data_IF_162114103241
#
_entry.id   IF_162114103241
#
_cell.length_a   1.000
_cell.length_b   1.000
_cell.length_c   1.000
_cell.angle_alpha   90.00
_cell.angle_beta   90.00
_cell.angle_gamma   90.00
#
_symmetry.space_group_name_H-M   'P 1'
#
loop_
_entity.id
_entity.type
_entity.pdbx_description
1 polymer ?
#
# COMPACT_ATOMS: atom_id res chain seq x y z
N UNK A 1 -8.20 -12.31 -17.26
CA UNK A 1 -8.16 -12.55 -16.13
C UNK A 1 -6.71 -11.70 -15.77
N UNK A 2 -6.82 -10.61 -15.48
CA UNK A 2 -6.31 -9.32 -15.23
C UNK A 2 -6.01 -9.24 -14.02
N UNK A 3 -4.67 -9.56 -13.27
CA UNK A 3 -4.20 -9.56 -12.16
C UNK A 3 -3.75 -8.63 -12.02
N UNK A 4 -3.88 -7.36 -12.39
CA UNK A 4 -3.07 -5.78 -11.38
C UNK A 4 -3.10 -5.68 -10.02
N UNK A 5 -4.23 -5.64 -9.33
CA UNK A 5 -4.48 -5.54 -8.51
C UNK A 5 -3.69 -6.44 -6.94
N UNK A 6 -3.51 -7.28 -6.94
CA UNK A 6 -2.35 -8.11 -6.17
C UNK A 6 -1.03 -7.34 -6.25
N UNK A 7 -0.60 -6.45 -7.00
CA UNK A 7 1.31 -6.18 -7.34
C UNK A 7 0.83 -4.61 -6.67
N UNK A 8 -0.22 -3.85 -6.85
CA UNK A 8 -0.83 -2.62 -5.58
C UNK A 8 -0.44 -2.93 -4.37
N UNK A 9 -0.74 -3.78 -4.20
CA UNK A 9 -0.86 -4.33 -2.52
C UNK A 9 0.33 -4.37 -2.04
N UNK A 10 1.05 -4.90 -3.04
CA UNK A 10 3.06 -4.93 -2.73
C UNK A 10 3.90 -3.35 -2.35
N UNK A 11 3.32 -2.66 -3.37
CA UNK A 11 3.92 -1.51 -3.26
C UNK A 11 3.91 -0.65 -1.58
N UNK A 12 2.98 -0.59 -1.28
CA UNK A 12 2.86 -0.10 0.55
C UNK A 12 4.28 -0.50 1.50
N UNK A 13 4.34 -1.96 0.62
CA UNK A 13 5.76 -2.61 1.85
C UNK A 13 7.43 -1.61 1.61
N UNK A 14 7.53 -0.96 0.14
CA UNK A 14 8.58 -0.88 -0.90
C UNK A 14 8.76 0.81 0.40
N UNK A 15 7.78 1.38 0.90
CA UNK A 15 7.93 2.50 1.46
C UNK A 15 8.33 2.39 3.05
N UNK A 16 7.96 1.13 3.32
CA UNK A 16 8.40 0.49 5.04
C UNK A 16 9.87 -0.38 4.46
N UNK A 17 9.93 -1.23 3.86
CA UNK A 17 10.98 -1.96 3.99
C UNK A 17 12.48 -1.29 3.21
N UNK A 18 12.71 -0.10 3.79
CA UNK A 18 14.01 0.05 3.34
C UNK A 18 14.81 -0.47 4.64
N UNK A 19 15.28 -1.69 4.85
CA UNK A 19 16.07 -2.16 5.18
C UNK A 19 16.83 -1.06 6.18
N UNK A 20 16.62 -0.56 7.30
CA UNK A 20 17.36 0.30 8.42
C UNK A 20 18.96 0.18 8.55
N UNK A 21 19.67 -0.67 7.77
CA UNK A 21 21.25 -0.86 8.00
C UNK A 21 21.88 -0.02 7.28
N UNK A 22 22.15 1.00 8.44
CA UNK A 22 23.31 1.98 8.32
C UNK A 22 22.71 3.04 8.07
N UNK A 23 21.82 4.33 8.56
CA UNK A 23 21.83 5.74 8.69
C UNK A 23 22.55 5.94 9.68
N UNK A 24 23.84 6.17 9.23
CA UNK A 24 25.11 7.38 10.24
C UNK A 24 25.57 8.48 9.42
N UNK A 25 25.13 9.49 9.93
CA UNK A 25 25.79 10.53 9.85
C UNK A 25 26.09 11.50 8.48
N UNK A 26 25.49 12.38 8.74
CA UNK A 26 25.29 13.62 7.66
C UNK A 26 25.09 13.34 6.18
N UNK A 27 23.90 14.56 5.26
CA UNK A 27 24.04 14.23 3.90
C UNK A 27 25.24 13.26 2.81
N UNK A 28 26.26 13.01 3.91
CA UNK A 28 27.76 12.82 3.17
C UNK A 28 27.29 11.12 3.05
N UNK A 29 26.69 10.34 3.67
CA UNK A 29 26.46 8.88 3.59
C UNK A 29 25.03 8.21 3.01
N UNK A 30 24.07 9.01 2.84
CA UNK A 30 22.85 9.21 2.29
C UNK A 30 22.71 8.13 1.28
N UNK A 31 23.71 8.50 0.02
CA UNK A 31 23.22 7.88 -1.41
C UNK A 31 23.51 6.91 -1.27
N UNK A 32 24.87 6.07 -0.32
CA UNK A 32 25.15 4.86 -0.69
C UNK A 32 24.46 3.86 0.64
N UNK A 33 23.71 4.43 0.83
CA UNK A 33 22.40 3.79 2.64
C UNK A 33 21.49 3.48 1.31
N UNK A 34 20.93 4.75 0.46
CA UNK A 34 19.84 4.60 0.00
C UNK A 34 19.90 3.65 -1.46
N UNK A 35 21.41 3.62 -1.95
CA UNK A 35 21.40 2.54 -2.53
C UNK A 35 21.64 0.91 -2.46
N UNK A 36 22.34 0.49 -1.20
CA UNK A 36 22.00 -0.28 -0.45
C UNK A 36 20.72 -0.97 -0.13
N UNK A 37 19.42 0.11 0.24
CA UNK A 37 18.14 0.17 1.03
C UNK A 37 17.60 -0.63 -0.35
N UNK A 38 17.94 0.16 -1.77
CA UNK A 38 16.86 -0.33 -2.82
C UNK A 38 17.30 -1.61 -3.35
N UNK A 39 19.13 -2.17 -3.44
CA UNK A 39 19.29 -2.83 -3.86
C UNK A 39 18.49 -4.18 -3.26
N UNK A 40 18.33 -3.88 -1.37
CA UNK A 40 17.55 -5.13 -1.23
C UNK A 40 15.91 -4.76 -0.91
N UNK A 41 15.47 -4.17 -1.47
CA UNK A 41 13.79 -3.97 -1.62
C UNK A 41 13.82 -4.61 -2.93
N UNK A 42 15.28 -4.78 -4.17
CA UNK A 42 14.75 -4.99 -5.19
C UNK A 42 14.88 -6.66 -5.42
N UNK A 43 15.72 -7.17 -4.01
CA UNK A 43 15.55 -8.87 -3.76
C UNK A 43 14.55 -9.22 -2.80
N UNK A 44 13.96 -8.26 -2.34
CA UNK A 44 12.88 -8.51 -1.62
C UNK A 44 11.21 -8.62 -3.12
N UNK A 45 11.63 -7.58 -3.64
CA UNK A 45 10.56 -7.40 -4.63
C UNK A 45 10.51 -8.85 -5.53
N UNK A 46 11.44 -8.96 -6.35
CA UNK A 46 11.99 -9.67 -6.82
C UNK A 46 11.96 -11.40 -6.35
N UNK A 47 11.91 -11.63 -4.87
CA UNK A 47 11.29 -12.41 -4.02
C UNK A 47 9.85 -12.89 -4.18
N UNK A 48 8.79 -11.66 -3.77
CA UNK A 48 7.62 -11.88 -4.26
C UNK A 48 6.92 -11.98 -5.42
N UNK A 49 7.61 -11.82 -6.36
CA UNK A 49 7.05 -11.83 -8.09
C UNK A 49 7.70 -13.35 -8.26
N UNK A 50 8.60 -13.93 -7.38
CA UNK A 50 8.88 -15.14 -8.38
C UNK A 50 7.96 -16.18 -8.70
N UNK A 51 7.65 -16.95 -9.72
CA UNK A 51 6.46 -17.89 -10.08
C UNK A 51 5.72 -17.07 -11.01
N UNK A 52 5.54 -15.25 -10.96
CA UNK A 52 4.54 -14.54 -11.50
C UNK A 52 5.63 -14.34 -13.34
N UNK A 53 4.51 -13.64 -13.98
CA UNK A 53 4.84 -13.35 -15.10
C UNK A 53 5.10 -11.64 -14.84
N UNK A 54 5.49 -11.10 -13.93
CA UNK A 54 5.50 -9.37 -13.57
C UNK A 54 6.81 -9.24 -13.13
N UNK A 55 7.70 -8.38 -13.59
CA UNK A 55 8.69 -8.24 -12.98
C UNK A 55 8.64 -6.63 -12.61
N UNK A 56 9.50 -6.28 -11.39
CA UNK A 56 9.78 -4.87 -11.12
C UNK A 56 11.12 -4.47 -10.72
N UNK A 57 11.40 -3.05 -10.51
CA UNK A 57 12.21 -2.55 -10.33
C UNK A 57 12.55 -1.25 -9.66
N UNK A 58 13.19 -0.80 -8.35
CA UNK A 58 13.25 0.07 -7.80
C UNK A 58 14.60 0.88 -8.38
N UNK A 59 14.57 2.18 -8.48
CA UNK A 59 15.68 2.85 -8.88
C UNK A 59 16.01 4.08 -8.31
N UNK A 60 16.89 4.66 -7.66
CA UNK A 60 17.77 5.91 -7.54
C UNK A 60 17.68 6.83 -8.56
N UNK A 61 16.93 7.91 -8.99
CA UNK A 61 17.24 8.48 -10.48
C UNK A 61 18.01 9.63 -10.13
N UNK A 62 17.61 10.17 -9.17
CA UNK A 62 18.66 11.69 -8.82
C UNK A 62 18.80 11.31 -7.44
N UNK A 63 19.66 11.99 -6.50
CA UNK A 63 19.46 12.84 -5.34
C UNK A 63 20.38 14.24 -5.32
N UNK A 64 19.87 15.30 -4.69
CA UNK A 64 20.18 16.58 -4.56
C UNK A 64 20.49 16.67 -3.05
N UNK A 65 21.92 16.66 -2.91
CA UNK A 65 21.82 16.52 -1.18
C UNK A 65 22.55 17.93 -0.63
N UNK A 66 22.05 18.16 0.51
CA UNK A 66 22.04 19.64 1.57
C UNK A 66 22.36 19.01 3.19
N UNK A 67 22.87 19.91 4.05
CA UNK A 67 23.01 19.40 4.99
C UNK A 67 21.92 19.39 6.11
N UNK A 68 20.79 19.82 5.92
CA UNK A 68 19.93 19.46 6.95
C UNK A 68 18.30 18.71 5.87
N UNK A 69 18.50 18.52 4.88
CA UNK A 69 17.56 18.07 4.03
C UNK A 69 18.43 17.70 2.20
N UNK A 70 17.76 16.60 1.96
CA UNK A 70 17.90 15.84 0.68
C UNK A 70 16.58 15.93 -0.52
N UNK A 71 16.87 16.07 -1.92
CA UNK A 71 15.95 15.63 -2.66
C UNK A 71 16.06 14.22 -3.00
N UNK A 72 15.18 13.41 -3.02
CA UNK A 72 15.32 12.28 -3.82
C UNK A 72 14.71 12.09 -5.02
N UNK A 73 14.83 11.35 -6.07
CA UNK A 73 13.67 11.08 -6.86
C UNK A 73 14.15 9.52 -7.56
N UNK A 74 13.08 8.87 -7.40
CA UNK A 74 12.76 7.31 -7.42
C UNK A 74 11.94 6.76 -8.63
N UNK A 75 12.56 5.81 -9.15
CA UNK A 75 11.66 5.12 -10.37
C UNK A 75 11.20 3.93 -9.69
N UNK A 76 9.91 3.93 -9.81
CA UNK A 76 9.25 2.24 -9.75
C UNK A 76 8.59 1.90 -11.54
N UNK A 77 9.68 0.56 -11.81
CA UNK A 77 8.74 0.51 -13.33
C UNK A 77 8.14 -1.33 -12.79
N UNK A 78 7.59 -1.35 -13.45
CA UNK A 78 6.65 -2.59 -13.46
C UNK A 78 6.27 -3.12 -15.05
N UNK A 79 7.27 -4.43 -15.21
CA UNK A 79 6.47 -4.87 -16.58
C UNK A 79 5.98 -6.28 -16.61
N UNK A 80 4.58 -6.37 -17.31
CA UNK A 80 4.09 -7.72 -16.94
C UNK A 80 4.54 -8.49 -18.54
N UNK A 81 4.77 -9.60 -18.47
CA UNK A 81 5.48 -10.22 -20.20
C UNK A 81 4.54 -10.75 -20.59
N UNK A 82 3.37 -10.69 -19.87
CA UNK A 82 1.79 -11.77 -20.41
C UNK A 82 1.01 -10.86 -21.08
N UNK A 83 1.76 -9.34 -20.83
CA UNK A 83 1.04 -8.22 -21.71
C UNK A 83 1.29 -8.04 -23.14
N UNK A 84 2.07 -8.90 -23.41
CA UNK A 84 2.92 -9.08 -24.99
C UNK A 84 4.06 -7.63 -25.21
N UNK A 85 5.07 -8.22 -26.27
CA UNK A 85 5.68 -7.67 -26.42
C UNK A 85 6.19 -6.00 -26.79
N UNK A 86 4.60 -5.59 -26.80
CA UNK A 86 4.44 -4.39 -27.60
C UNK A 86 3.86 -2.78 -25.75
N UNK A 87 4.02 -4.19 -24.83
CA UNK A 87 3.16 -3.52 -23.50
C UNK A 87 4.30 -2.24 -22.93
N UNK A 88 3.82 -1.16 -22.81
CA UNK A 88 4.51 -0.25 -22.11
C UNK A 88 4.77 -0.66 -20.73
N UNK A 89 5.89 -0.50 -19.88
CA UNK A 89 5.83 -0.90 -18.35
C UNK A 89 5.26 0.28 -17.86
N UNK A 90 4.42 0.07 -16.82
CA UNK A 90 4.00 0.63 -15.51
C UNK A 90 4.99 1.44 -15.16
N UNK A 91 5.63 3.04 -15.20
CA UNK A 91 6.32 3.69 -14.33
C UNK A 91 5.58 4.89 -13.76
N UNK A 92 6.47 4.65 -12.72
CA UNK A 92 5.82 5.85 -11.39
C UNK A 92 6.98 6.33 -10.65
N UNK A 93 6.92 7.84 -11.16
CA UNK A 93 8.12 8.79 -10.80
C UNK A 93 7.71 9.16 -8.91
N UNK A 94 8.79 8.92 -8.05
CA UNK A 94 8.58 9.47 -6.49
C UNK A 94 9.40 10.86 -6.25
N UNK A 95 8.83 12.00 -5.43
CA UNK A 95 10.00 12.72 -5.36
C UNK A 95 9.88 12.61 -3.61
N UNK A 96 10.62 12.54 -3.08
CA UNK A 96 11.10 12.54 -1.60
C UNK A 96 12.09 13.48 -1.11
N UNK A 97 11.39 14.41 -0.14
CA UNK A 97 12.20 15.11 0.89
C UNK A 97 12.46 14.86 2.02
N UNK A 98 13.71 14.43 2.48
CA UNK A 98 14.54 13.73 3.03
C UNK A 98 14.79 14.92 4.40
N UNK A 99 14.65 15.05 5.31
CA UNK A 99 15.26 16.04 6.61
C UNK A 99 15.77 15.36 7.39
N UNK A 100 16.81 15.66 7.94
CA UNK A 100 17.85 15.09 8.84
C UNK A 100 18.15 15.75 10.10
N UNK A 101 18.31 15.21 10.72
CA UNK A 101 19.18 15.71 11.80
C UNK A 101 18.09 15.68 13.07
N UNK A 102 18.51 15.92 14.40
CA UNK A 102 17.61 15.12 15.54
C UNK A 102 16.20 15.91 15.30
N UNK A 103 15.86 16.99 14.44
CA UNK A 103 14.42 18.15 14.79
C UNK A 103 14.38 18.67 13.13
N UNK A 104 13.67 17.49 12.13
CA UNK A 104 13.02 17.44 11.40
C UNK A 104 12.07 18.63 10.81
N UNK A 105 12.25 19.95 10.33
CA UNK A 105 11.41 20.76 10.56
C UNK A 105 9.81 21.03 10.05
N UNK A 106 10.00 19.84 9.22
CA UNK A 106 8.49 19.20 9.33
C UNK A 106 7.58 18.70 10.30
N UNK A 107 8.13 17.82 11.35
CA UNK A 107 8.21 17.36 12.98
C UNK A 107 7.88 18.94 13.61
N UNK A 108 8.61 19.92 13.91
CA UNK A 108 8.84 20.59 14.40
C UNK A 108 7.16 21.66 14.22
N UNK A 109 6.73 21.79 12.96
CA UNK A 109 5.70 22.19 12.69
C UNK A 109 4.35 21.15 12.90
N UNK A 110 4.50 20.24 12.98
CA UNK A 110 3.19 19.37 13.80
C UNK A 110 3.19 19.28 14.94
N UNK A 111 4.03 19.87 16.08
CA UNK A 111 4.68 19.75 17.27
C UNK A 111 5.13 18.59 17.65
N UNK A 112 5.55 17.48 16.76
CA UNK A 112 6.55 16.73 16.96
C UNK A 112 8.02 16.54 17.31
N UNK A 113 8.21 17.04 18.81
CA UNK A 113 9.36 17.55 19.38
C UNK A 113 10.29 16.44 19.76
N UNK A 114 9.93 14.84 20.03
CA UNK A 114 10.79 13.90 20.16
C UNK A 114 12.06 13.70 18.71
N UNK A 115 13.26 13.87 19.50
CA UNK A 115 13.93 13.48 18.16
C UNK A 115 14.33 12.33 17.38
N UNK A 116 14.33 12.55 16.04
CA UNK A 116 14.61 11.55 15.37
C UNK A 116 15.83 11.71 14.28
N UNK A 117 16.43 10.63 13.50
CA UNK A 117 17.13 10.67 12.81
C UNK A 117 17.04 11.22 11.36
N UNK A 118 16.14 11.03 10.73
CA UNK A 118 15.58 11.59 9.60
C UNK A 118 13.72 11.65 9.24
N UNK A 119 13.60 12.48 8.81
CA UNK A 119 11.90 11.86 8.31
C UNK A 119 11.98 12.46 6.14
N UNK A 120 11.56 11.21 5.64
CA UNK A 120 11.24 11.20 4.44
C UNK A 120 9.83 11.56 4.16
N UNK A 121 9.33 12.74 3.47
CA UNK A 121 8.28 12.74 2.83
C UNK A 121 8.43 12.69 1.38
N UNK A 122 7.44 11.72 0.69
CA UNK A 122 7.52 11.09 -0.34
C UNK A 122 5.98 11.46 -1.21
N UNK A 123 6.14 11.90 -2.40
CA UNK A 123 4.91 11.53 -3.22
C UNK A 123 5.15 11.28 -4.52
N UNK A 124 4.32 11.00 -5.24
CA UNK A 124 4.00 10.36 -6.44
C UNK A 124 4.19 11.59 -7.55
N UNK A 125 4.83 11.68 -8.71
CA UNK A 125 5.39 12.82 -9.16
C UNK A 125 4.01 12.53 -10.42
N UNK A 126 4.05 13.56 -11.21
CA UNK A 126 3.21 13.82 -12.69
C UNK A 126 3.89 13.50 -13.79
N UNK A 127 3.49 12.54 -14.60
CA UNK A 127 3.81 12.16 -15.65
C UNK A 127 3.13 11.98 -16.38
N UNK A 128 3.42 11.98 -17.87
CA UNK A 128 2.06 11.26 -18.95
C UNK A 128 1.38 10.29 -18.66
N UNK A 129 1.92 9.18 -17.62
CA UNK A 129 1.29 7.54 -17.29
C UNK A 129 0.50 8.34 -15.75
N UNK A 130 1.04 8.94 -15.65
CA UNK A 130 -0.12 9.51 -13.86
C UNK A 130 -0.64 10.74 -14.23
N UNK A 131 -1.01 11.49 -15.09
CA UNK A 131 -1.77 12.72 -15.33
C UNK A 131 -3.08 12.25 -15.12
N UNK A 132 -3.88 11.29 -15.33
CA UNK A 132 -5.70 10.96 -15.10
C UNK A 132 -5.37 10.83 -14.07
N UNK A 133 -4.46 10.32 -12.65
CA UNK A 133 -4.93 9.86 -11.34
C UNK A 133 -4.66 11.57 -10.84
N UNK A 134 -3.51 12.36 -11.09
CA UNK A 134 -3.75 13.62 -10.80
C UNK A 134 -5.08 14.81 -11.23
N UNK A 135 -5.16 14.42 -12.43
CA UNK A 135 -6.76 14.73 -12.60
C UNK A 135 -7.67 14.32 -11.64
N UNK A 136 -8.02 13.33 -11.50
CA UNK A 136 -8.85 13.04 -10.84
C UNK A 136 -8.58 13.57 -8.95
N UNK A 137 -7.46 13.84 -8.58
CA UNK A 137 -7.20 13.87 -7.45
C UNK A 137 -6.99 15.29 -7.38
N UNK A 138 -8.02 16.10 -8.01
CA UNK A 138 -7.95 17.94 -8.01
C UNK A 138 -6.18 18.15 -8.55
N UNK A 139 -5.67 17.98 -9.80
CA UNK A 139 -4.15 18.10 -9.57
C UNK A 139 -3.25 17.95 -8.27
N UNK A 140 -3.62 17.27 -7.59
CA UNK A 140 -3.17 16.98 -5.96
C UNK A 140 -2.30 15.84 -5.87
N UNK A 141 -1.03 15.24 -6.02
CA UNK A 141 -0.14 14.11 -5.80
C UNK A 141 -1.56 12.97 -5.27
N UNK A 142 -1.60 11.72 -6.13
CA UNK A 142 -2.87 11.17 -5.34
C UNK A 142 -2.11 10.06 -4.33
N UNK A 143 -0.99 9.87 -4.37
CA UNK A 143 -0.29 8.80 -3.24
C UNK A 143 0.98 9.73 -2.62
N UNK A 144 0.42 9.83 -1.38
CA UNK A 144 1.63 10.12 -0.39
C UNK A 144 1.93 9.76 0.79
N UNK A 145 3.13 9.75 1.19
CA UNK A 145 3.30 9.34 2.56
C UNK A 145 4.86 10.06 3.03
N UNK A 146 4.64 9.68 4.75
CA UNK A 146 5.68 9.58 5.61
C UNK A 146 6.23 8.60 6.17
N UNK A 147 8.07 8.27 6.39
CA UNK A 147 8.82 7.60 7.10
C UNK A 147 9.40 8.46 7.56
N UNK A 148 9.55 8.16 9.09
CA UNK A 148 10.19 8.33 9.99
C UNK A 148 11.47 7.58 10.81
N UNK A 149 12.23 7.97 11.01
CA UNK A 149 13.97 7.12 11.49
C UNK A 149 14.02 7.53 12.76
N UNK A 150 13.90 6.63 14.00
CA UNK A 150 14.48 6.91 15.13
C UNK A 150 15.75 6.56 15.49
N UNK A 151 15.94 7.32 16.45
CA UNK A 151 17.54 7.15 16.93
C UNK A 151 17.96 5.11 17.42
N UNK A 152 16.97 4.73 17.81
CA UNK A 152 16.97 3.65 17.93
C UNK A 152 16.62 2.63 16.85
N UNK A 153 16.41 3.20 16.19
CA UNK A 153 16.16 2.53 14.24
C UNK A 153 14.96 1.64 14.01
N UNK A 154 13.84 2.23 14.97
CA UNK A 154 12.75 2.03 14.87
C UNK A 154 12.55 2.99 13.68
N UNK A 155 11.07 2.73 12.51
CA UNK A 155 10.60 2.87 10.94
C UNK A 155 9.28 3.42 11.81
N UNK A 156 8.63 4.63 11.76
CA UNK A 156 6.95 4.72 11.77
C UNK A 156 6.72 5.15 10.14
N UNK A 157 5.91 4.69 9.46
CA UNK A 157 5.45 5.03 8.61
C UNK A 157 4.21 5.18 8.06
N UNK A 158 3.48 6.04 7.34
CA UNK A 158 2.50 6.67 7.02
C UNK A 158 1.83 6.68 5.64
N UNK A 159 1.06 6.13 4.94
CA UNK A 159 0.62 6.36 3.47
C UNK A 159 -0.89 6.57 3.22
N UNK A 160 -1.08 7.57 2.36
CA UNK A 160 -2.22 7.79 2.19
C UNK A 160 -2.34 7.84 1.09
N UNK A 161 -3.59 7.40 -0.11
CA UNK A 161 -4.09 7.39 -1.29
C UNK A 161 -5.46 8.52 -1.09
N UNK A 162 -5.12 9.84 -1.77
CA UNK A 162 -5.99 10.51 -1.55
C UNK A 162 -7.13 10.14 -2.58
N UNK A 163 -8.53 10.82 -1.99
CA UNK A 163 -10.02 10.60 -2.73
C UNK A 163 -10.16 10.93 -4.05
N UNK A 164 -11.02 9.90 -4.78
CA UNK A 164 -11.15 10.42 -6.00
C UNK A 164 -12.56 10.24 -6.69
N UNK A 165 -12.86 10.87 -7.81
CA UNK A 165 -14.17 10.52 -8.27
C UNK A 165 -14.05 10.67 -9.85
N UNK A 166 -14.05 9.63 -10.78
CA UNK A 166 -13.68 9.52 -12.51
C UNK A 166 -14.95 8.51 -12.59
N UNK A 167 -14.64 9.56 -13.78
CA UNK A 167 -15.80 8.68 -15.01
C UNK A 167 -14.76 7.92 -16.30
N UNK A 168 -14.63 6.79 -15.99
CA UNK A 168 -13.87 5.73 -16.94
C UNK A 168 -13.87 6.06 -18.49
N UNK A 169 -15.08 5.60 -18.55
CA UNK A 169 -16.08 5.98 -20.04
C UNK A 169 -17.70 6.78 -19.84
N UNK A 170 -18.38 7.21 -21.25
CA UNK A 170 -20.17 7.16 -20.71
C UNK A 170 -20.44 6.87 -19.62
N UNK A 171 -20.57 5.26 -19.40
CA UNK A 171 -21.11 4.32 -18.97
C UNK A 171 -20.65 3.88 -17.62
N UNK A 172 -19.52 4.43 -16.91
CA UNK A 172 -18.60 3.45 -16.33
C UNK A 172 -17.84 5.23 -15.04
N UNK A 173 -18.13 4.91 -13.56
CA UNK A 173 -17.11 5.74 -13.16
C UNK A 173 -16.80 4.89 -11.86
N UNK A 174 -16.13 5.77 -11.25
CA UNK A 174 -15.88 5.06 -10.07
C UNK A 174 -15.73 5.88 -8.74
N UNK A 175 -15.85 6.02 -7.80
CA UNK A 175 -15.81 6.85 -6.27
C UNK A 175 -15.05 6.11 -5.45
N UNK A 176 -14.03 6.82 -5.06
CA UNK A 176 -13.10 6.41 -3.93
C UNK A 176 -12.68 7.03 -2.69
N UNK A 177 -12.68 6.56 -1.48
CA UNK A 177 -13.02 7.39 -0.46
C UNK A 177 -11.77 8.33 0.03
N UNK A 178 -10.76 7.41 -0.89
CA UNK A 178 -8.68 7.30 -0.11
C UNK A 178 -9.02 6.04 0.53
N UNK A 179 -7.41 5.99 0.86
CA UNK A 179 -6.88 4.92 1.55
C UNK A 179 -5.87 5.03 2.93
N UNK A 180 -5.52 5.37 4.07
CA UNK A 180 -4.70 5.65 4.89
C UNK A 180 -3.99 4.26 5.58
N UNK A 181 -3.37 4.40 5.14
CA UNK A 181 -2.28 2.92 6.10
C UNK A 181 -1.08 3.52 6.71
N UNK A 182 -0.76 3.01 8.15
CA UNK A 182 0.17 3.19 9.15
C UNK A 182 0.92 1.65 9.34
N UNK A 183 2.11 2.20 9.74
CA UNK A 183 2.54 0.60 9.78
C UNK A 183 4.12 1.51 10.58
N UNK A 184 4.50 0.00 12.04
CA UNK A 184 5.71 0.75 12.18
C UNK A 184 6.85 -0.49 12.50
N UNK A 185 7.90 -0.31 12.61
CA UNK A 185 9.08 -1.62 12.62
C UNK A 185 10.07 -1.50 13.78
N UNK A 186 11.09 -2.40 14.40
CA UNK A 186 11.80 -2.25 14.86
C UNK A 186 13.15 -1.78 14.22
N UNK A 187 14.16 -1.91 14.77
CA UNK A 187 15.54 -1.77 13.94
C UNK A 187 16.13 -2.87 13.39
N UNK A 188 15.22 -4.04 13.21
CA UNK A 188 15.50 -4.89 12.39
C UNK A 188 15.02 -5.62 11.19
N UNK A 189 13.63 -5.12 11.72
CA UNK A 189 12.24 -5.36 10.76
C UNK A 189 12.06 -6.76 11.58
N UNK A 190 11.64 -7.01 12.97
CA UNK A 190 11.68 -8.37 13.18
C UNK A 190 10.13 -7.74 13.80
N UNK A 191 9.95 -6.94 14.34
CA UNK A 191 8.14 -6.66 14.51
C UNK A 191 7.89 -5.62 13.95
N UNK A 192 7.06 -6.08 13.47
CA UNK A 192 5.91 -5.20 12.29
C UNK A 192 4.66 -5.05 12.49
N UNK A 193 3.88 -4.12 13.10
CA UNK A 193 2.66 -3.68 13.40
C UNK A 193 2.33 -2.84 11.53
N UNK A 194 1.02 -3.16 11.28
CA UNK A 194 0.49 -2.40 10.42
C UNK A 194 -1.17 -2.03 10.68
N UNK A 195 -1.56 -0.61 10.23
CA UNK A 195 -3.27 -0.57 9.85
C UNK A 195 -3.56 0.13 9.02
N UNK A 196 -4.88 -0.64 8.26
CA UNK A 196 -5.42 0.41 7.17
C UNK A 196 -6.81 0.70 7.25
N UNK A 197 -7.38 1.29 6.46
CA UNK A 197 -8.76 2.12 6.47
C UNK A 197 -9.21 2.50 5.30
N UNK A 198 -10.28 2.01 4.94
CA UNK A 198 -10.33 2.88 3.39
C UNK A 198 -12.46 2.68 3.89
N UNK A 199 -12.86 3.88 3.81
CA UNK A 199 -14.63 4.18 3.91
C UNK A 199 -15.29 4.03 2.87
N UNK A 200 -15.04 4.01 1.49
CA UNK A 200 -15.77 3.33 0.52
C UNK A 200 -15.27 3.19 -0.85
N UNK A 201 -15.34 1.86 -1.68
CA UNK A 201 -15.55 2.30 -2.97
C UNK A 201 -16.25 1.59 -3.27
N UNK A 202 -16.80 2.80 -4.70
CA UNK A 202 -18.01 2.43 -5.50
C UNK A 202 -17.74 2.51 -6.77
N UNK A 203 -17.40 1.16 -7.37
CA UNK A 203 -17.60 0.78 -9.09
C UNK A 203 -18.61 0.63 -10.06
N UNK A 204 -19.09 1.79 -10.57
CA UNK A 204 -20.51 1.42 -11.75
C UNK A 204 -19.93 1.25 -13.26
N UNK A 205 -20.34 0.07 -13.91
CA UNK A 205 -20.21 -0.04 -15.01
C UNK A 205 -21.26 -0.34 -15.89
N UNK A 206 -21.66 -0.16 -16.89
CA UNK A 206 -22.96 -0.12 -17.92
C UNK A 206 -21.99 -0.51 -19.49
N UNK A 207 -22.33 -1.74 -19.77
CA UNK A 207 -21.96 -2.37 -20.87
C UNK A 207 -22.85 -2.24 -22.76
N UNK A 208 -22.94 -1.70 -23.22
CA UNK A 208 -23.75 -1.36 -24.06
C UNK A 208 -24.26 -3.22 -24.50
N UNK A 209 -25.89 -3.10 -24.01
CA UNK A 209 -26.45 -4.35 -24.46
C UNK A 209 -26.64 -5.47 -23.41
N UNK A 210 -25.75 -4.90 -21.77
CA UNK A 210 -25.71 -5.44 -21.06
C UNK A 210 -26.41 -4.87 -19.57
N UNK A 211 -27.01 -5.33 -18.86
CA UNK A 211 -27.65 -4.40 -17.59
C UNK A 211 -25.77 -4.08 -16.49
N UNK A 212 -26.48 -2.74 -16.26
CA UNK A 212 -25.30 -1.77 -15.34
C UNK A 212 -25.12 -3.05 -14.21
N UNK A 213 -23.88 -2.79 -14.00
CA UNK A 213 -23.38 -3.76 -12.48
C UNK A 213 -22.84 -2.66 -11.56
N UNK A 214 -22.85 -2.19 -10.43
CA UNK A 214 -22.29 -1.40 -9.64
C UNK A 214 -21.99 -2.43 -8.21
N UNK A 215 -20.90 -2.55 -8.24
CA UNK A 215 -20.09 -2.62 -7.21
C UNK A 215 -20.02 -1.81 -5.51
N UNK A 216 -20.07 -2.25 -4.50
CA UNK A 216 -19.84 -1.43 -3.11
C UNK A 216 -19.15 -1.88 -2.33
N UNK A 217 -18.03 -1.20 -1.61
CA UNK A 217 -17.42 -1.94 -0.62
C UNK A 217 -17.36 -0.58 0.47
N UNK A 218 -17.93 -0.63 1.61
CA UNK A 218 -17.65 0.11 2.67
C UNK A 218 -17.41 -0.54 4.05
N UNK A 219 -16.56 0.51 4.68
CA UNK A 219 -15.71 0.13 5.70
C UNK A 219 -14.49 -0.66 5.45
N UNK A 220 -13.62 -0.87 4.90
CA UNK A 220 -12.77 -1.72 4.92
C UNK A 220 -11.72 -1.37 5.65
N UNK A 221 -11.09 -2.30 7.38
CA UNK A 221 -10.44 -2.18 8.16
C UNK A 221 -9.32 -3.47 7.79
N UNK A 222 -8.03 -2.81 8.14
CA UNK A 222 -6.46 -4.28 7.81
C UNK A 222 -6.14 -3.78 9.36
N UNK A 223 -5.62 -4.46 9.73
CA UNK A 223 -4.71 -4.50 11.39
C UNK A 223 -3.78 -6.08 11.01
N UNK A 224 -2.54 -5.92 11.36
CA UNK A 224 -1.36 -6.74 11.42
C UNK A 224 -0.66 -6.60 12.81
N UNK A 225 -0.22 -7.52 13.17
CA UNK A 225 0.78 -7.42 14.50
C UNK A 225 1.60 -8.90 14.20
N UNK A 226 3.03 -8.63 14.03
CA UNK A 226 3.76 -9.52 13.34
C UNK A 226 5.17 -9.74 13.83
N UNK A 227 5.52 -10.59 13.67
CA UNK A 227 7.24 -10.97 14.42
C UNK A 227 7.92 -11.94 13.56
N UNK A 228 9.15 -11.42 13.11
CA UNK A 228 9.74 -12.26 11.88
C UNK A 228 10.33 -13.29 12.06
N UNK A 229 9.87 -14.91 12.08
CA UNK A 229 10.95 -15.67 12.11
C UNK A 229 12.15 -16.00 12.09
N UNK A 230 13.11 -16.52 12.90
CA UNK A 230 14.25 -17.10 12.30
C UNK A 230 14.43 -17.84 11.19
N UNK A 231 13.33 -18.08 10.15
CA UNK A 231 13.40 -18.77 8.79
C UNK A 231 13.00 -18.17 8.06
N UNK A 232 13.08 -16.12 8.24
CA UNK A 232 12.74 -15.50 7.45
C UNK A 232 11.43 -14.52 6.88
N UNK A 233 10.46 -15.50 7.47
CA UNK A 233 9.18 -15.28 7.83
C UNK A 233 8.30 -14.50 8.43
N UNK A 234 7.18 -14.02 8.31
CA UNK A 234 6.35 -13.08 9.18
C UNK A 234 5.20 -13.97 10.52
N UNK A 235 5.35 -14.06 11.44
CA UNK A 235 4.46 -15.10 11.76
C UNK A 235 3.67 -13.92 13.09
N UNK A 236 2.74 -14.12 13.20
CA UNK A 236 1.45 -13.56 13.72
C UNK A 236 -0.01 -13.17 13.64
N UNK A 237 -0.26 -12.37 14.08
CA UNK A 237 -2.09 -12.06 13.91
C UNK A 237 -2.31 -10.72 12.95
N UNK A 238 -3.82 -11.23 11.90
CA UNK A 238 -4.12 -10.48 10.80
C UNK A 238 -5.28 -10.35 10.99
N UNK A 239 -5.69 -9.17 10.81
CA UNK A 239 -7.45 -8.98 10.52
C UNK A 239 -7.67 -8.20 9.78
N UNK A 240 -8.86 -8.76 8.40
CA UNK A 240 -9.49 -7.66 7.78
C UNK A 240 -10.82 -7.93 8.20
N UNK A 241 -11.35 -7.21 7.99
CA UNK A 241 -12.71 -6.08 8.36
C UNK A 241 -13.65 -5.67 7.19
N UNK A 242 -14.68 -6.04 6.70
CA UNK A 242 -14.66 -5.14 5.25
C UNK A 242 -16.99 -5.04 6.01
N UNK A 243 -17.28 -3.79 6.74
CA UNK A 243 -18.59 -3.59 7.10
C UNK A 243 -19.63 -4.29 6.03
N UNK A 244 -19.67 -3.78 4.74
CA UNK A 244 -20.73 -4.45 3.95
C UNK A 244 -19.92 -4.38 2.50
N UNK A 245 -20.26 -5.47 1.77
CA UNK A 245 -20.02 -5.34 0.38
C UNK A 245 -21.23 -5.75 -0.49
N UNK A 246 -21.36 -5.00 -1.36
CA UNK A 246 -22.83 -4.65 -1.83
C UNK A 246 -22.75 -5.20 -3.89
N UNK A 247 -23.55 -6.20 -3.95
CA UNK A 247 -23.55 -5.76 -5.86
C UNK A 247 -24.74 -5.44 -6.44
N UNK A 248 -24.88 -5.08 -7.00
CA UNK A 248 -26.15 -4.74 -7.86
C UNK A 248 -25.92 -5.42 -9.40
N UNK A 249 -26.58 -6.03 -9.78
CA UNK A 249 -26.68 -6.67 -11.27
C UNK A 249 -28.15 -7.40 -11.73
N UNK A 250 -27.54 -7.72 -12.88
CA UNK A 250 -28.73 -8.10 -13.82
C UNK A 250 -29.96 -6.97 -14.09
N UNK A 251 -30.92 -7.97 -15.30
CA UNK A 251 -31.82 -6.73 -15.54
C UNK A 251 -32.52 -6.12 -14.57
N UNK A 252 -33.04 -6.87 -13.49
CA UNK A 252 -34.22 -6.20 -12.42
C UNK A 252 -33.36 -5.93 -11.79
N UNK A 253 -31.79 -5.71 -11.66
CA UNK A 253 -30.60 -4.75 -10.63
C UNK A 253 -31.12 -5.06 -9.44
N UNK A 254 -31.28 -6.70 -8.99
CA UNK A 254 -31.14 -7.56 -7.66
C UNK A 254 -29.96 -6.97 -7.22
N UNK A 255 -30.11 -6.82 -5.90
CA UNK A 255 -28.98 -6.47 -4.92
C UNK A 255 -28.40 -7.78 -3.86
N UNK A 256 -27.20 -7.77 -4.29
CA UNK A 256 -26.68 -8.85 -3.00
C UNK A 256 -25.71 -8.32 -1.96
N UNK A 257 -25.96 -8.51 -1.03
CA UNK A 257 -25.63 -8.02 0.35
C UNK A 257 -24.51 -8.57 0.95
N UNK A 258 -23.40 -8.32 1.83
CA UNK A 258 -22.78 -9.10 2.16
C UNK A 258 -22.22 -8.13 3.64
N UNK A 259 -22.56 -8.56 5.07
CA UNK A 259 -22.20 -7.75 5.76
C UNK A 259 -21.67 -8.53 6.72
N UNK A 260 -20.65 -7.81 7.38
CA UNK A 260 -19.70 -7.70 8.78
C UNK A 260 -19.00 -8.94 8.53
N UNK A 261 -18.21 -8.91 7.32
CA UNK A 261 -17.30 -10.18 6.79
C UNK A 261 -16.31 -9.61 7.78
N UNK A 262 -15.23 -10.65 8.18
CA UNK A 262 -14.28 -10.81 8.96
C UNK A 262 -13.32 -11.76 8.99
N UNK A 263 -12.19 -11.53 8.58
CA UNK A 263 -11.01 -12.75 8.33
C UNK A 263 -10.39 -12.21 9.69
N UNK A 264 -9.61 -13.46 10.17
CA UNK A 264 -8.90 -12.83 11.28
C UNK A 264 -7.87 -14.48 10.91
N UNK A 265 -6.62 -14.21 10.92
CA UNK A 265 -5.46 -15.32 10.57
C UNK A 265 -4.41 -14.96 12.14
N UNK A 266 -3.76 -16.39 12.41
CA UNK A 266 -2.80 -16.20 13.64
C UNK A 266 -1.76 -17.12 12.80
N UNK A 267 -0.68 -17.08 12.93
CA UNK A 267 0.65 -17.86 12.67
C UNK A 267 1.59 -17.96 14.04
N UNK A 268 2.16 -19.08 14.48
CA UNK A 268 3.13 -18.98 15.43
C UNK A 268 3.72 -20.03 14.96
N UNK A 269 5.48 -20.51 15.45
CA UNK A 269 6.42 -21.33 15.74
C UNK A 269 7.05 -21.77 17.13
N UNK A 270 7.40 -22.42 17.67
CA UNK A 270 7.72 -23.18 18.12
C UNK A 270 8.84 -24.37 17.78
N UNK A 271 10.36 -23.80 17.72
CA UNK A 271 11.16 -24.64 17.04
C UNK A 271 10.71 -25.42 15.25
N UNK A 272 10.70 -26.11 15.27
CA UNK A 272 10.59 -26.62 13.98
C UNK A 272 9.00 -27.13 13.77
N UNK A 273 7.93 -26.67 15.14
CA UNK A 273 6.40 -26.72 14.53
C UNK A 273 5.92 -25.75 14.35
N UNK A 274 5.18 -25.30 13.21
CA UNK A 274 4.59 -24.32 13.03
C UNK A 274 3.02 -24.38 13.35
N UNK A 275 2.24 -23.35 13.56
CA UNK A 275 0.89 -23.37 14.19
C UNK A 275 0.37 -22.62 13.82
N UNK A 276 -1.23 -22.58 12.89
CA UNK A 276 -1.95 -21.81 12.44
C UNK A 276 -3.59 -22.20 12.81
N UNK A 277 -4.09 -20.58 13.05
CA UNK A 277 -5.31 -20.53 12.94
C UNK A 277 -5.95 -19.27 11.77
N UNK A 278 -6.78 -19.97 11.39
CA UNK A 278 -7.82 -19.01 10.29
C UNK A 278 -9.18 -19.24 10.25
N UNK A 279 -9.54 -18.16 10.43
CA UNK A 279 -11.31 -18.15 10.65
C UNK A 279 -12.11 -16.71 10.09
N UNK A 280 -12.82 -17.47 9.35
CA UNK A 280 -14.05 -16.15 8.46
C UNK A 280 -14.95 -15.83 9.08
N UNK A 281 -15.75 -14.95 9.35
CA UNK A 281 -16.95 -14.48 9.68
C UNK A 281 -17.88 -13.96 8.42
N UNK A 282 -19.22 -13.86 8.69
CA UNK A 282 -20.01 -13.43 7.44
C UNK A 282 -20.94 -13.32 8.37
N UNK A 283 -21.56 -11.98 8.93
CA UNK A 283 -22.63 -11.95 9.64
C UNK A 283 -24.22 -11.79 8.81
N UNK A 284 -24.31 -11.44 7.43
CA UNK A 284 -25.15 -11.45 6.93
C UNK A 284 -25.40 -11.35 5.57
N UNK A 285 -25.79 -12.58 5.22
CA UNK A 285 -26.09 -12.40 2.87
C UNK A 285 -27.53 -12.29 3.26
N UNK A 286 -27.74 -11.36 2.09
CA UNK A 286 -29.00 -10.91 1.48
C UNK A 286 -29.12 -10.73 0.52
N UNK A 287 -30.27 -11.36 -0.59
CA UNK A 287 -30.70 -10.82 -1.60
C UNK A 287 -31.89 -10.36 -1.65
N UNK A 288 -31.91 -8.75 -2.47
CA UNK A 288 -33.28 -8.15 -2.45
C UNK A 288 -33.69 -7.70 -0.86
N UNK A 289 -32.88 -7.38 -0.14
CA UNK A 289 -33.04 -7.16 1.23
C UNK A 289 -33.69 -8.56 2.16
N UNK A 290 -33.72 -9.71 1.52
CA UNK A 290 -33.98 -10.75 2.49
C UNK A 290 -32.99 -11.99 2.58
N UNK A 291 -33.37 -12.17 3.81
CA UNK A 291 -31.77 -13.20 4.41
C UNK A 291 -31.47 -14.03 3.60
N UNK A 292 -30.54 -14.96 2.83
CA UNK A 292 -30.06 -16.14 1.96
C UNK A 292 -28.97 -17.00 3.39
N UNK A 293 -28.73 -15.96 4.24
CA UNK A 293 -27.39 -17.08 4.77
C UNK A 293 -26.75 -16.16 5.73
N UNK A 294 -25.49 -16.94 6.65
CA UNK A 294 -24.23 -16.16 7.36
C UNK A 294 -23.73 -17.49 7.33
N UNK A 295 -22.20 -16.95 7.74
CA UNK A 295 -21.12 -18.11 7.78
C UNK A 295 -20.21 -17.56 8.66
N UNK A 296 -19.24 -19.00 9.44
CA UNK A 296 -18.07 -18.43 10.99
C UNK A 296 -17.39 -19.80 10.63
#
# INVERSE_FOLDING_TARGET
MNKPLGVLVGIVVIAGALNTAGAWYTGTKLEDVLKTSIQEANKELASQLQGTTTHGTIELVSLDRHLYSSTAHYRVNLQDDAAGPDAQPVELLFVDNIEHGPLPWSRIKTFKWMPVMATSNYSLQKTPYTEKWFAAAKDQSPLKGQVTLGYNRSVDGSMELLPFEAQVDENSSISFSGLTMDGQTDAEGINLKAKGYMDHLVLQAATPGQPPVRVELNGLTLASDLTKSSYGFYLGQNVLELSEGQLTFGERQSVAKIKNFEYAGSASANGSLMSGRLSYNVGDITLDDKPVGSAQ
#
